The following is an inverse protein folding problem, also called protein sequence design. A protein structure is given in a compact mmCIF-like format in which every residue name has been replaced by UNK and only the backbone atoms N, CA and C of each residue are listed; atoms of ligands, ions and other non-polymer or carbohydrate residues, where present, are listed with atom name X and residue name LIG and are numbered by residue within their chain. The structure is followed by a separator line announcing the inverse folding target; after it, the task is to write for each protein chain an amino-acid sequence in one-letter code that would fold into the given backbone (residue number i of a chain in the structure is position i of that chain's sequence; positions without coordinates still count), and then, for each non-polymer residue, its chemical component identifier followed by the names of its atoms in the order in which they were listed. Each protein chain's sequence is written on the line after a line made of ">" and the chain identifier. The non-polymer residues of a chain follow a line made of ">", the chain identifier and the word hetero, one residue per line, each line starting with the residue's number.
data_IF_388967360043
#
_entry.id   IF_388967360043
#
_cell.length_a   1.000
_cell.length_b   1.000
_cell.length_c   1.000
_cell.angle_alpha   90.00
_cell.angle_beta   90.00
_cell.angle_gamma   90.00
#
_symmetry.space_group_name_H-M   'P 1'
#
loop_
_entity.id
_entity.type
_entity.pdbx_description
1 polymer ?
#
# COMPACT_ATOMS: atom_id res chain seq x y z
N UNK A 1 49.48 -11.62 -64.72
CA UNK A 1 48.17 -11.64 -65.01
C UNK A 1 47.29 -12.08 -63.56
N UNK A 2 46.32 -11.12 -62.79
CA UNK A 2 45.13 -11.08 -62.31
C UNK A 2 45.19 -11.29 -61.03
N UNK A 3 44.65 -10.53 -59.67
CA UNK A 3 44.07 -9.45 -59.23
C UNK A 3 43.72 -9.35 -57.98
N UNK A 4 43.93 -7.95 -57.88
CA UNK A 4 43.16 -7.38 -57.19
C UNK A 4 41.97 -7.60 -56.66
N UNK A 5 40.92 -7.63 -55.40
CA UNK A 5 39.79 -8.01 -55.14
C UNK A 5 39.43 -7.78 -53.66
N UNK A 6 39.17 -6.58 -53.40
CA UNK A 6 38.29 -5.90 -52.21
C UNK A 6 37.24 -6.29 -52.41
N UNK A 7 36.93 -6.74 -51.29
CA UNK A 7 35.08 -6.81 -50.47
C UNK A 7 35.64 -7.09 -49.03
N UNK A 8 34.91 -5.61 -48.52
CA UNK A 8 33.99 -4.92 -47.81
C UNK A 8 32.30 -5.41 -47.68
N UNK A 9 32.17 -4.96 -46.35
CA UNK A 9 30.91 -4.93 -45.59
C UNK A 9 30.84 -6.21 -44.29
N UNK A 10 31.12 -5.81 -43.33
CA UNK A 10 29.91 -5.50 -42.30
C UNK A 10 29.12 -7.05 -41.90
N UNK A 11 28.79 -7.10 -40.69
CA UNK A 11 27.82 -6.21 -39.77
C UNK A 11 27.80 -6.37 -38.19
N UNK A 12 28.05 -5.32 -37.26
CA UNK A 12 27.94 -5.65 -36.14
C UNK A 12 26.48 -5.71 -35.56
N UNK A 13 27.01 -7.09 -34.87
CA UNK A 13 25.72 -7.08 -34.32
C UNK A 13 25.66 -6.88 -32.82
N UNK A 14 25.43 -5.77 -32.53
CA UNK A 14 25.26 -4.66 -31.27
C UNK A 14 23.86 -5.53 -30.92
N UNK A 15 23.46 -6.44 -30.11
CA UNK A 15 22.33 -7.11 -29.38
C UNK A 15 22.06 -6.06 -28.52
N UNK A 16 21.45 -5.42 -28.76
CA UNK A 16 20.40 -4.23 -27.87
C UNK A 16 19.58 -5.32 -27.44
N UNK A 17 20.02 -6.11 -26.58
CA UNK A 17 19.08 -7.00 -25.41
C UNK A 17 18.18 -5.57 -24.72
N UNK A 18 16.57 -6.11 -25.22
CA UNK A 18 15.66 -5.21 -24.69
C UNK A 18 15.72 -6.07 -23.59
N UNK A 19 15.87 -4.97 -22.35
CA UNK A 19 15.59 -5.25 -20.98
C UNK A 19 14.19 -5.20 -20.80
N UNK A 20 13.23 -5.58 -20.83
CA UNK A 20 11.83 -5.56 -20.81
C UNK A 20 12.17 -4.41 -19.03
N UNK A 21 12.02 -3.18 -18.96
CA UNK A 21 11.63 -3.05 -17.82
C UNK A 21 10.59 -3.34 -17.11
N UNK A 22 10.89 -3.97 -16.35
CA UNK A 22 10.55 -4.79 -15.03
C UNK A 22 9.57 -3.97 -14.40
N UNK A 23 8.32 -3.32 -14.25
CA UNK A 23 8.44 -2.33 -13.53
C UNK A 23 7.93 -2.89 -12.19
N UNK A 24 9.20 -2.44 -10.93
CA UNK A 24 9.21 -2.88 -10.47
C UNK A 24 8.15 -2.23 -9.49
N UNK A 25 7.18 -3.64 -9.04
CA UNK A 25 5.93 -3.19 -8.34
C UNK A 25 6.22 -2.27 -7.00
N UNK A 26 6.63 -0.86 -7.17
CA UNK A 26 6.67 0.05 -6.23
C UNK A 26 6.03 -0.46 -4.80
N UNK A 27 6.41 -0.97 -3.88
CA UNK A 27 6.05 -1.11 -2.80
C UNK A 27 5.68 0.48 -1.87
N UNK A 28 4.76 0.44 -1.66
CA UNK A 28 4.51 1.61 -0.72
C UNK A 28 4.62 1.55 0.74
N UNK A 29 4.66 2.14 1.75
CA UNK A 29 4.84 1.93 2.75
C UNK A 29 4.03 3.07 3.65
N UNK A 30 2.79 3.07 4.50
CA UNK A 30 1.93 3.90 4.95
C UNK A 30 2.39 3.75 6.47
N UNK A 31 2.63 5.01 6.96
CA UNK A 31 3.24 5.28 7.92
C UNK A 31 3.02 6.66 8.75
N UNK A 32 2.81 6.83 10.21
CA UNK A 32 1.46 7.25 10.96
C UNK A 32 2.51 7.76 12.67
N UNK A 33 2.69 9.10 12.39
CA UNK A 33 3.83 9.51 13.23
C UNK A 33 5.27 8.97 13.51
N UNK A 34 5.80 8.88 12.42
CA UNK A 34 6.88 7.83 11.99
C UNK A 34 6.67 6.33 12.01
N UNK A 35 5.71 5.91 12.86
CA UNK A 35 5.52 4.14 12.74
C UNK A 35 4.91 3.68 11.70
N UNK A 36 5.53 2.67 11.04
CA UNK A 36 5.27 2.12 9.40
C UNK A 36 4.11 1.04 10.77
N UNK A 37 3.24 1.39 9.77
CA UNK A 37 1.70 0.73 10.34
C UNK A 37 1.35 -0.64 9.16
N UNK A 38 1.66 -0.37 7.87
CA UNK A 38 1.24 -0.99 6.64
C UNK A 38 2.03 -1.13 5.81
N UNK A 39 2.34 -2.11 4.88
CA UNK A 39 2.67 -2.19 3.80
C UNK A 39 2.15 -2.09 2.40
N UNK A 40 1.87 -1.87 1.45
CA UNK A 40 1.07 -2.24 0.18
C UNK A 40 2.04 -2.46 -0.87
N UNK A 41 1.86 -4.08 -1.43
CA UNK A 41 2.69 -4.55 -2.56
C UNK A 41 2.18 -4.18 -3.88
N UNK A 42 0.92 -4.24 -4.09
CA UNK A 42 0.08 -4.43 -5.21
C UNK A 42 -0.87 -3.22 -5.82
N UNK A 43 -0.88 -2.87 -6.91
CA UNK A 43 -2.17 -2.08 -7.30
C UNK A 43 -3.69 -3.26 -7.50
N UNK A 44 -4.23 -2.05 -6.85
CA UNK A 44 -5.62 -2.61 -6.65
C UNK A 44 -6.99 -1.38 -6.63
N UNK A 45 -7.83 -1.62 -7.44
CA UNK A 45 -9.07 -0.68 -8.00
C UNK A 45 -8.44 0.00 -8.55
N UNK A 46 -7.33 -0.10 -9.70
CA UNK A 46 -6.79 0.41 -10.87
C UNK A 46 -5.70 1.29 -9.64
N UNK A 47 -5.39 1.49 -8.67
CA UNK A 47 -4.27 2.08 -7.88
C UNK A 47 -3.27 1.71 -8.00
N UNK A 48 -1.74 2.24 -8.16
CA UNK A 48 -0.98 1.75 -7.37
C UNK A 48 -0.38 1.71 -6.26
N UNK A 49 0.24 1.13 -5.18
CA UNK A 49 0.49 1.16 -3.86
C UNK A 49 0.79 2.60 -3.15
N UNK A 50 1.74 3.44 -4.05
CA UNK A 50 1.47 4.66 -4.04
C UNK A 50 0.48 5.14 -3.67
N UNK A 51 -0.68 5.30 -4.62
CA UNK A 51 -1.90 6.11 -4.77
C UNK A 51 -2.92 5.37 -3.54
N UNK A 52 -2.36 4.16 -3.48
CA UNK A 52 -3.28 3.45 -2.80
C UNK A 52 -2.87 4.02 -1.20
N UNK A 53 -1.87 4.58 -0.86
CA UNK A 53 -1.63 5.21 0.74
C UNK A 53 -2.21 6.45 0.97
N UNK A 54 -1.98 7.20 -0.18
CA UNK A 54 -2.49 8.40 -0.78
C UNK A 54 -3.94 8.33 -0.23
N UNK A 55 -4.80 7.87 -0.67
CA UNK A 55 -6.20 7.35 -0.20
C UNK A 55 -6.61 7.10 0.62
N UNK A 56 -5.61 6.18 1.57
CA UNK A 56 -5.75 5.62 2.82
C UNK A 56 -5.32 7.03 3.93
N UNK A 57 -4.79 7.80 3.53
CA UNK A 57 -4.45 8.43 4.33
C UNK A 57 -5.58 10.34 4.04
N UNK A 58 -6.12 10.23 3.16
CA UNK A 58 -7.75 11.23 3.11
C UNK A 58 -8.73 10.36 3.58
N UNK A 59 -8.88 8.95 3.33
CA UNK A 59 -9.94 8.10 3.76
C UNK A 59 -9.87 8.36 5.59
N UNK A 60 -8.19 8.12 6.11
CA UNK A 60 -8.35 8.15 7.70
C UNK A 60 -8.96 10.02 7.98
N UNK A 61 -7.95 10.85 7.35
CA UNK A 61 -8.82 12.12 7.54
C UNK A 61 -10.45 12.25 7.78
N UNK A 62 -10.98 11.79 6.69
CA UNK A 62 -12.21 11.67 6.07
C UNK A 62 -12.80 10.83 7.78
N UNK A 63 -12.84 10.07 8.27
CA UNK A 63 -12.93 9.25 9.23
C UNK A 63 -12.86 10.40 10.45
N UNK A 64 -11.82 10.50 10.86
CA UNK A 64 -11.26 11.48 11.86
C UNK A 64 -11.98 13.12 11.96
N UNK A 65 -12.48 13.38 10.75
CA UNK A 65 -13.07 14.76 11.19
C UNK A 65 -14.54 14.97 11.53
N UNK A 66 -15.34 13.04 11.56
CA UNK A 66 -16.91 13.07 11.54
C UNK A 66 -16.90 12.63 12.78
N UNK A 67 -16.00 12.57 13.78
CA UNK A 67 -16.04 12.12 15.32
C UNK A 67 -15.86 12.85 16.24
N UNK A 68 -16.75 13.42 17.12
CA UNK A 68 -17.11 14.13 18.58
C UNK A 68 -15.93 13.27 19.34
N UNK A 69 -16.23 12.14 19.62
CA UNK A 69 -15.92 11.16 20.41
C UNK A 69 -14.38 10.76 20.21
N UNK A 70 -13.35 10.30 21.15
CA UNK A 70 -12.09 10.01 21.13
C UNK A 70 -12.07 8.58 20.41
N UNK A 71 -10.88 8.24 19.58
CA UNK A 71 -10.87 7.03 18.81
C UNK A 71 -10.26 6.08 19.91
N UNK A 72 -10.94 5.16 19.70
CA UNK A 72 -10.49 3.94 20.53
C UNK A 72 -10.00 2.77 19.45
N UNK A 73 -9.54 1.51 20.14
CA UNK A 73 -8.65 0.47 19.50
C UNK A 73 -10.12 -0.28 19.18
N UNK A 74 -11.36 -0.34 19.83
CA UNK A 74 -12.69 -0.73 19.54
C UNK A 74 -13.11 -0.62 18.58
N UNK A 75 -12.94 0.99 17.99
CA UNK A 75 -13.56 1.12 16.81
C UNK A 75 -12.73 1.14 15.54
N UNK A 76 -11.69 0.58 15.77
CA UNK A 76 -11.18 -0.42 14.71
C UNK A 76 -11.39 -1.64 14.42
N UNK A 77 -11.84 -2.30 13.40
CA UNK A 77 -12.05 -3.83 13.47
C UNK A 77 -11.69 -4.18 12.05
N UNK A 78 -11.61 -5.59 12.27
CA UNK A 78 -11.06 -6.42 10.78
C UNK A 78 -12.68 -7.21 10.62
N UNK A 79 -13.10 -7.27 9.25
CA UNK A 79 -14.11 -7.74 8.60
C UNK A 79 -14.04 -8.26 7.57
N UNK A 80 -14.96 -8.79 6.78
CA UNK A 80 -15.18 -9.35 5.61
C UNK A 80 -16.43 -8.56 5.15
N UNK A 81 -15.75 -8.04 3.56
CA UNK A 81 -16.97 -7.17 3.17
C UNK A 81 -16.89 -7.80 2.07
N UNK A 82 -18.02 -7.90 0.79
CA UNK A 82 -17.83 -9.08 -0.53
C UNK A 82 -16.38 -9.96 -0.87
N UNK A 83 -16.06 -10.86 0.46
CA UNK A 83 -15.36 -11.54 0.36
C UNK A 83 -13.94 -11.37 0.37
N UNK A 84 -13.72 -10.06 0.36
CA UNK A 84 -12.34 -9.14 0.95
C UNK A 84 -12.05 -9.36 2.35
N UNK A 85 -11.14 -9.26 2.81
CA UNK A 85 -10.77 -8.92 4.19
C UNK A 85 -10.39 -7.50 4.49
N UNK A 86 -11.57 -6.59 5.31
CA UNK A 86 -11.62 -4.89 5.11
C UNK A 86 -10.94 -5.02 6.62
N UNK A 87 -10.54 -3.82 6.57
CA UNK A 87 -9.60 -2.43 7.79
C UNK A 87 -11.21 -1.73 7.83
N UNK A 88 -11.76 -1.79 9.14
CA UNK A 88 -12.69 -0.66 9.27
C UNK A 88 -12.67 0.03 10.37
N UNK A 89 -12.84 1.53 10.01
CA UNK A 89 -12.74 2.50 11.68
C UNK A 89 -13.69 3.14 11.75
N UNK A 90 -14.75 3.32 13.10
CA UNK A 90 -15.67 3.63 13.12
C UNK A 90 -16.92 3.41 12.32
N UNK A 91 -16.76 1.88 11.64
CA UNK A 91 -17.36 0.73 10.83
C UNK A 91 -17.82 1.64 9.29
N UNK A 92 -16.43 2.62 8.96
CA UNK A 92 -16.29 2.62 8.01
C UNK A 92 -14.81 2.41 6.84
N UNK A 93 -14.70 1.80 5.84
CA UNK A 93 -13.85 1.22 5.13
C UNK A 93 -12.50 2.09 5.07
N UNK A 94 -11.63 1.49 5.61
CA UNK A 94 -10.32 2.12 6.00
C UNK A 94 -9.26 1.85 4.64
N UNK A 95 -9.26 0.61 4.76
CA UNK A 95 -8.15 -0.30 3.51
C UNK A 95 -8.72 -2.03 3.57
N UNK A 96 -8.82 -1.94 2.45
CA UNK A 96 -8.85 -3.58 1.57
C UNK A 96 -7.72 -4.19 1.92
N UNK A 97 -7.48 -5.51 2.55
CA UNK A 97 -6.10 -6.72 2.03
C UNK A 97 -6.38 -7.20 1.17
N UNK A 98 -5.46 -7.14 0.35
CA UNK A 98 -5.86 -7.58 -1.28
C UNK A 98 -5.17 -9.39 -0.98
N UNK A 99 -5.38 -9.72 -2.24
CA UNK A 99 -4.55 -11.37 -2.07
C UNK A 99 -3.19 -11.06 -1.97
N UNK A 100 -2.69 -10.39 -2.76
CA UNK A 100 -1.95 -10.07 -3.87
C UNK A 100 -0.47 -9.32 -2.55
N UNK A 101 -1.14 -8.73 -1.41
CA UNK A 101 -0.68 -8.02 -0.28
C UNK A 101 -0.13 -8.98 0.70
N UNK A 102 -1.16 -9.94 0.51
CA UNK A 102 -0.71 -11.45 1.40
C UNK A 102 -0.34 -12.01 0.99
N UNK A 103 0.25 -12.25 -0.28
CA UNK A 103 0.98 -13.24 -0.98
C UNK A 103 2.76 -12.80 -1.00
N UNK A 104 2.86 -11.24 -1.17
CA UNK A 104 3.86 -10.70 -0.85
C UNK A 104 4.45 -10.73 0.46
N UNK A 105 3.38 -10.98 1.28
CA UNK A 105 3.65 -11.36 3.12
C UNK A 105 3.81 -12.94 3.22
N UNK A 106 4.13 -13.69 2.47
CA UNK A 106 4.12 -14.85 2.42
C UNK A 106 2.96 -15.52 3.63
N UNK A 107 1.38 -14.74 3.23
CA UNK A 107 0.73 -15.01 4.44
C UNK A 107 -0.67 -15.32 3.86
N UNK A 108 -2.06 -15.33 4.60
CA UNK A 108 -3.21 -14.96 4.17
C UNK A 108 -3.65 -13.70 4.20
N UNK A 109 -4.82 -13.04 3.46
CA UNK A 109 -5.73 -11.87 3.82
C UNK A 109 -6.02 -11.83 5.14
N UNK A 110 -6.48 -12.90 5.48
CA UNK A 110 -6.66 -12.77 7.08
C UNK A 110 -5.90 -12.49 8.02
N UNK A 111 -4.61 -13.40 8.23
CA UNK A 111 -3.16 -13.20 9.31
C UNK A 111 -2.87 -11.87 8.47
N UNK A 112 -2.47 -11.34 7.25
CA UNK A 112 -2.16 -9.97 7.40
C UNK A 112 -2.87 -8.86 7.97
N UNK A 113 -4.16 -8.82 7.77
CA UNK A 113 -5.43 -7.80 8.00
C UNK A 113 -5.14 -8.16 9.90
N UNK A 114 -4.85 -9.41 10.62
CA UNK A 114 -4.96 -9.30 11.78
C UNK A 114 -3.95 -8.37 12.08
N UNK A 115 -2.41 -8.82 11.63
CA UNK A 115 -1.41 -7.83 11.92
C UNK A 115 -1.73 -6.56 11.55
N UNK A 116 -2.09 -5.79 10.40
CA UNK A 116 -2.35 -4.48 10.43
C UNK A 116 -2.81 -4.10 11.01
N UNK A 117 -4.34 -4.68 11.39
CA UNK A 117 -5.74 -4.28 12.33
C UNK A 117 -4.70 -4.07 14.22
N UNK A 118 -3.46 -4.98 14.44
CA UNK A 118 -2.59 -4.66 15.58
C UNK A 118 -1.76 -3.33 15.58
N UNK A 119 -1.43 -3.17 14.53
CA UNK A 119 -0.40 -2.02 14.32
C UNK A 119 -1.06 -0.88 14.53
N UNK A 120 -2.32 -0.87 13.46
CA UNK A 120 -3.55 0.17 13.81
C UNK A 120 -4.04 0.33 15.32
N UNK A 121 -4.14 -0.69 15.86
CA UNK A 121 -5.12 -0.19 17.16
C UNK A 121 -3.60 0.26 18.02
N UNK A 122 -2.39 0.29 18.02
CA UNK A 122 -1.25 0.77 18.83
C UNK A 122 -0.72 1.92 18.39
N UNK A 123 -1.40 2.28 17.14
CA UNK A 123 -1.11 3.68 16.73
C UNK A 123 -2.10 4.67 16.78
N UNK A 124 -3.03 4.75 16.05
CA UNK A 124 -4.18 5.49 15.88
C UNK A 124 -4.93 6.23 16.78
N UNK A 125 -5.14 4.91 18.12
CA UNK A 125 -5.40 6.22 19.29
C UNK A 125 -4.75 6.70 20.27
N UNK A 126 -3.60 6.88 19.75
CA UNK A 126 -2.74 8.09 20.21
C UNK A 126 -2.79 9.13 19.47
N UNK A 127 -3.17 9.60 18.12
CA UNK A 127 -3.35 10.43 17.57
C UNK A 127 -4.34 11.20 17.36
N UNK A 128 -5.28 10.26 18.43
CA UNK A 128 -6.98 11.63 18.65
C UNK A 128 -6.67 12.57 19.74
N UNK A 129 -7.35 13.41 18.85
CA UNK A 129 -7.29 14.55 20.23
C UNK A 129 -7.72 14.26 21.23
N UNK A 130 -6.49 14.80 22.54
CA UNK A 130 -7.21 14.79 23.91
C UNK A 130 -7.61 15.67 23.62
N UNK A 131 -9.49 15.95 24.36
CA UNK A 131 -10.58 16.66 24.81
C UNK A 131 -9.26 16.95 26.06
N UNK A 132 -9.19 18.18 25.82
CA UNK A 132 -8.49 19.37 26.81
C UNK A 132 -9.92 20.12 27.57
N UNK A 133 -10.06 19.23 29.08
CA UNK A 133 -10.56 20.05 29.84
C UNK A 133 -11.39 21.75 30.09
N UNK A 134 -10.37 22.43 29.46
CA UNK A 134 -10.41 24.19 29.03
C UNK A 134 -10.66 23.83 27.90
N UNK A 135 -12.19 24.31 27.52
CA UNK A 135 -13.00 24.85 26.28
C UNK A 135 -12.12 26.24 25.69
N UNK A 136 -11.85 26.34 24.73
CA UNK A 136 -11.36 27.53 23.90
C UNK A 136 -12.98 27.81 23.50
#
# INVERSE_FOLDING_TARGET
>A
MILRRMWAAAITALCIAWVPAVCRADDAVWSIAGKQVLRLHATAGGMTPQERVDALDERLTNILSQGEVRLGAEDIALSTSNGEVVITVRNKLLVTVTRQDAEANNTSPQELGRRWLVNLRNTLPLLAPRLNKHGA
#
